data_IF_114714992218
#
_entry.id   IF_114714992218
#
_cell.length_a   1.000
_cell.length_b   1.000
_cell.length_c   1.000
_cell.angle_alpha   90.00
_cell.angle_beta   90.00
_cell.angle_gamma   90.00
#
_symmetry.space_group_name_H-M   'P 1'
#
loop_
_entity.id
_entity.type
_entity.pdbx_description
1 polymer ?
#
# COMPACT_ATOMS: atom_id res chain seq x y z
N UNK A 1 -3.01 23.64 -67.55
CA UNK A 1 -4.43 24.26 -67.16
C UNK A 1 -4.46 24.46 -65.76
N UNK A 2 -4.91 25.23 -65.00
CA UNK A 2 -5.38 25.56 -63.74
C UNK A 2 -5.49 24.32 -62.61
N UNK A 3 -4.40 24.00 -61.63
CA UNK A 3 -4.52 25.07 -60.63
C UNK A 3 -6.09 25.26 -59.68
N UNK A 4 -6.37 24.45 -58.12
CA UNK A 4 -6.20 25.22 -57.29
C UNK A 4 -6.80 24.19 -55.81
N UNK A 5 -6.53 23.73 -55.04
CA UNK A 5 -6.81 23.58 -53.43
C UNK A 5 -5.35 23.97 -53.02
N UNK A 6 -6.12 24.60 -51.55
CA UNK A 6 -6.77 25.15 -50.79
C UNK A 6 -6.65 25.76 -49.90
N UNK A 7 -6.58 27.30 -49.36
CA UNK A 7 -6.59 28.06 -48.59
C UNK A 7 -5.45 27.72 -47.08
N UNK A 8 -5.09 28.76 -46.81
CA UNK A 8 -4.07 28.94 -45.46
C UNK A 8 -4.80 29.46 -44.61
N UNK A 9 -4.83 29.03 -43.10
CA UNK A 9 -4.72 30.22 -41.98
C UNK A 9 -3.99 29.76 -40.69
N UNK A 10 -2.97 30.34 -40.88
CA UNK A 10 -2.46 30.62 -39.10
C UNK A 10 -3.22 30.55 -38.43
N UNK A 11 -3.37 29.97 -36.68
CA UNK A 11 -3.01 30.28 -35.38
C UNK A 11 -2.43 29.66 -34.38
N UNK A 12 -1.28 30.72 -34.10
CA UNK A 12 -0.56 30.34 -32.83
C UNK A 12 -1.39 30.34 -31.89
N UNK A 13 -1.46 29.63 -30.99
CA UNK A 13 -2.00 30.08 -29.20
C UNK A 13 -0.42 29.31 -28.27
N UNK A 14 0.12 30.26 -27.96
CA UNK A 14 1.68 30.12 -27.08
C UNK A 14 0.30 30.02 -25.59
N UNK A 15 1.57 29.68 -24.64
CA UNK A 15 1.60 30.19 -23.00
C UNK A 15 1.06 28.58 -22.58
N UNK A 16 1.80 28.50 -21.07
CA UNK A 16 3.14 28.63 -20.95
C UNK A 16 4.27 27.18 -19.99
N UNK A 17 5.63 27.64 -19.90
CA UNK A 17 5.89 27.02 -18.76
C UNK A 17 5.89 26.10 -17.94
N UNK A 18 5.60 24.97 -17.75
CA UNK A 18 5.75 23.94 -16.97
C UNK A 18 7.40 24.42 -16.13
N UNK A 19 7.73 24.29 -15.25
CA UNK A 19 9.28 24.39 -14.91
C UNK A 19 8.97 22.86 -15.16
N UNK A 20 10.67 22.91 -15.48
CA UNK A 20 11.61 22.03 -15.30
C UNK A 20 12.17 21.28 -14.05
N UNK A 21 11.35 20.03 -13.63
CA UNK A 21 12.41 19.47 -12.60
C UNK A 21 12.88 18.75 -13.35
N UNK A 22 14.10 18.76 -13.18
CA UNK A 22 15.50 17.55 -13.70
C UNK A 22 14.80 16.52 -13.22
N UNK A 23 14.76 15.27 -14.38
CA UNK A 23 14.59 14.22 -14.21
C UNK A 23 15.93 14.02 -14.04
N UNK A 24 16.33 13.46 -12.71
CA UNK A 24 17.33 12.62 -12.37
C UNK A 24 17.16 11.24 -12.49
N UNK A 25 17.19 10.86 -13.73
CA UNK A 25 17.30 9.46 -14.07
C UNK A 25 18.12 8.83 -13.26
N UNK A 26 17.72 8.30 -12.34
CA UNK A 26 18.17 6.87 -11.68
C UNK A 26 17.11 5.92 -11.38
N UNK A 27 17.53 4.71 -11.82
CA UNK A 27 16.63 3.30 -11.87
C UNK A 27 16.06 3.26 -10.56
N UNK A 28 16.16 4.55 -9.40
CA UNK A 28 15.75 3.94 -7.95
C UNK A 28 14.76 5.12 -7.84
N UNK A 29 14.74 6.09 -8.27
CA UNK A 29 13.87 7.43 -7.90
C UNK A 29 12.27 7.14 -7.94
N UNK A 30 12.47 6.89 -9.24
CA UNK A 30 11.01 5.98 -9.59
C UNK A 30 9.82 4.90 -8.96
N UNK A 31 10.83 3.85 -8.52
CA UNK A 31 10.47 2.90 -7.50
C UNK A 31 10.32 3.50 -6.46
N UNK A 32 10.74 4.45 -5.40
CA UNK A 32 10.93 4.83 -4.65
C UNK A 32 9.57 5.86 -4.00
N UNK A 33 9.17 6.58 -5.39
CA UNK A 33 7.64 7.31 -4.80
C UNK A 33 6.76 6.45 -5.55
N UNK A 34 7.00 5.37 -6.42
CA UNK A 34 5.73 4.41 -6.21
C UNK A 34 5.51 3.60 -5.08
N UNK A 35 6.87 3.51 -4.19
CA UNK A 35 6.73 2.45 -2.94
C UNK A 35 6.01 3.65 -1.71
N UNK A 36 6.36 4.44 -1.51
CA UNK A 36 5.91 5.71 -0.81
C UNK A 36 4.16 6.10 -1.30
N UNK A 37 3.77 5.77 -2.27
CA UNK A 37 2.47 5.88 -3.02
C UNK A 37 1.92 4.70 -2.34
N UNK A 38 2.24 3.74 -2.58
CA UNK A 38 1.46 2.22 -2.46
C UNK A 38 1.40 2.00 -1.24
N UNK A 39 2.55 2.73 -0.16
CA UNK A 39 2.60 2.68 1.34
C UNK A 39 0.99 3.52 2.10
N UNK A 40 1.25 4.84 1.35
CA UNK A 40 0.23 6.00 1.74
C UNK A 40 -1.16 5.41 1.20
N UNK A 41 -1.40 4.29 0.33
CA UNK A 41 -3.07 3.78 -0.41
C UNK A 41 -2.98 2.59 1.00
N UNK A 42 -2.11 2.09 0.95
CA UNK A 42 -2.07 0.73 1.87
C UNK A 42 -2.82 1.30 3.47
N UNK A 43 -1.54 1.92 3.76
CA UNK A 43 -2.20 3.25 5.34
C UNK A 43 -3.64 3.23 5.00
N UNK A 44 -4.04 4.42 4.26
CA UNK A 44 -5.37 4.78 4.15
C UNK A 44 -6.68 3.35 4.15
N UNK A 45 -6.21 2.59 3.66
CA UNK A 45 -6.87 1.09 3.83
C UNK A 45 -7.02 0.91 4.36
N UNK A 46 -6.20 0.54 5.33
CA UNK A 46 -6.11 0.05 6.70
C UNK A 46 -7.07 0.64 7.66
N UNK A 47 -7.06 2.13 7.90
CA UNK A 47 -7.65 3.49 8.30
C UNK A 47 -9.50 3.00 8.40
N UNK A 48 -9.45 2.93 6.65
CA UNK A 48 -10.79 2.58 6.63
C UNK A 48 -11.52 1.16 6.95
N UNK A 49 -10.60 -0.16 6.92
CA UNK A 49 -11.15 -1.25 7.43
C UNK A 49 -11.37 -1.22 8.96
N UNK A 50 -10.35 -0.56 9.70
CA UNK A 50 -10.74 -0.34 11.12
C UNK A 50 -11.79 0.39 11.54
N UNK A 51 -11.94 1.62 10.80
CA UNK A 51 -12.50 2.56 11.21
C UNK A 51 -14.86 1.77 10.42
N UNK A 52 -14.76 0.81 9.60
CA UNK A 52 -15.56 0.57 9.15
C UNK A 52 -16.05 -0.96 9.38
N UNK A 53 -15.30 -1.79 10.52
CA UNK A 53 -14.67 -3.33 10.80
C UNK A 53 -16.34 -4.07 10.54
N UNK A 54 -17.46 -3.94 10.75
CA UNK A 54 -18.40 -4.81 10.70
C UNK A 54 -19.40 -4.39 9.30
N UNK A 55 -18.64 -3.53 8.15
CA UNK A 55 -19.62 -3.37 7.17
C UNK A 55 -19.03 -3.47 6.02
N UNK A 56 -17.64 -3.91 6.32
CA UNK A 56 -16.21 -3.99 4.82
C UNK A 56 -16.65 -5.19 4.52
N UNK A 57 -16.99 -5.47 3.11
CA UNK A 57 -16.52 -6.38 2.52
C UNK A 57 -15.39 -7.28 2.40
N UNK A 58 -15.09 -8.41 3.38
CA UNK A 58 -13.38 -8.54 3.48
C UNK A 58 -13.32 -9.41 2.20
N UNK A 59 -13.95 -9.85 1.41
CA UNK A 59 -13.53 -10.33 0.24
C UNK A 59 -12.80 -9.36 -1.12
N UNK A 60 -13.45 -8.38 -0.98
CA UNK A 60 -12.76 -7.30 -1.64
C UNK A 60 -11.97 -6.00 -0.67
N UNK A 61 -11.84 -6.33 0.32
CA UNK A 61 -11.08 -5.57 1.10
C UNK A 61 -9.58 -6.19 0.60
N UNK A 62 -9.71 -7.78 0.73
CA UNK A 62 -8.28 -8.67 1.03
C UNK A 62 -7.72 -8.38 -0.64
N UNK A 63 -8.94 -8.49 -1.54
CA UNK A 63 -8.42 -8.32 -2.90
C UNK A 63 -7.44 -6.84 -2.80
N UNK A 64 -7.70 -5.80 -2.31
CA UNK A 64 -7.60 -4.78 -2.65
C UNK A 64 -5.83 -4.76 -1.42
N UNK A 65 -6.14 -5.38 -0.64
CA UNK A 65 -4.80 -5.98 -0.12
C UNK A 65 -3.58 -6.72 -0.82
N UNK A 66 -4.03 -7.49 -1.55
CA UNK A 66 -3.10 -8.04 -2.86
C UNK A 66 -2.65 -7.45 -3.79
N UNK A 67 -3.80 -6.32 -4.58
CA UNK A 67 -2.81 -5.21 -5.14
C UNK A 67 -2.11 -4.55 -4.77
N UNK A 68 -2.00 -4.32 -3.36
CA UNK A 68 -1.04 -3.44 -2.59
C UNK A 68 0.33 -3.84 -2.45
N UNK A 69 -0.01 -5.40 -2.20
CA UNK A 69 1.45 -6.33 -2.00
C UNK A 69 1.99 -6.81 -3.27
N UNK A 70 1.24 -6.65 -4.77
CA UNK A 70 1.46 -6.74 -5.55
C UNK A 70 2.31 -5.75 -6.40
N UNK A 71 1.91 -4.47 -5.90
CA UNK A 71 2.37 -3.55 -6.94
C UNK A 71 3.73 -3.18 -5.44
N UNK A 72 3.70 -3.38 -4.58
CA UNK A 72 5.32 -3.01 -3.38
C UNK A 72 5.42 -4.25 -2.73
N UNK A 73 5.84 -5.73 -3.29
CA UNK A 73 6.15 -6.45 -2.82
C UNK A 73 7.27 -7.00 -2.19
N UNK A 74 8.31 -5.97 -2.38
CA UNK A 74 9.16 -6.20 -1.74
C UNK A 74 9.72 -5.01 -0.23
N UNK A 75 8.07 -4.00 -0.26
CA UNK A 75 8.26 -3.10 0.75
C UNK A 75 8.12 -3.73 1.97
N UNK A 76 8.86 -3.33 3.38
CA UNK A 76 8.30 -3.97 4.60
C UNK A 76 7.29 -3.25 5.16
N UNK A 77 7.18 -2.00 4.64
CA UNK A 77 6.56 -1.48 5.61
C UNK A 77 4.96 -1.57 4.68
N UNK A 78 5.27 -1.73 3.92
CA UNK A 78 3.34 -2.09 3.18
C UNK A 78 3.21 -3.38 3.68
N UNK A 79 4.17 -4.23 3.69
CA UNK A 79 3.56 -5.95 4.29
C UNK A 79 3.84 -5.87 5.53
N UNK A 80 3.73 -4.97 6.47
CA UNK A 80 3.55 -4.94 7.38
C UNK A 80 1.53 -3.85 7.76
N UNK A 81 1.57 -2.70 7.04
CA UNK A 81 0.34 -2.76 6.86
C UNK A 81 -0.57 -3.46 6.14
N UNK A 82 -0.42 -4.27 5.63
CA UNK A 82 -0.94 -4.91 4.88
C UNK A 82 -1.77 -6.20 5.76
N UNK A 83 -0.60 -6.41 6.34
CA UNK A 83 -0.54 -7.93 7.56
C UNK A 83 -2.04 -7.36 8.70
N UNK A 84 -1.35 -6.15 8.98
CA UNK A 84 -2.41 -5.26 10.08
C UNK A 84 -3.33 -5.75 9.85
N UNK A 85 -3.69 -4.59 8.51
CA UNK A 85 -5.42 -4.68 7.90
C UNK A 85 -5.69 -6.59 8.03
N UNK A 86 -5.16 -7.16 7.27
CA UNK A 86 -5.98 -8.86 7.82
C UNK A 86 -5.94 -9.38 8.95
N UNK A 87 -5.26 -8.72 9.77
CA UNK A 87 -5.54 -8.90 11.52
C UNK A 87 -7.06 -8.49 11.76
N UNK A 88 -6.73 -7.35 11.56
CA UNK A 88 -8.56 -6.58 11.74
C UNK A 88 -9.64 -7.09 10.83
N UNK A 89 -9.35 -7.61 9.73
CA UNK A 89 -10.57 -8.06 9.12
C UNK A 89 -10.93 -9.85 9.29
N UNK A 90 -9.68 -10.07 10.11
CA UNK A 90 -10.27 -11.54 10.51
C UNK A 90 -10.91 -11.24 11.74
N UNK A 91 -10.72 -10.03 12.38
CA UNK A 91 -11.63 -10.03 13.61
C UNK A 91 -12.97 -9.36 13.51
N UNK A 92 -13.33 -9.21 12.10
CA UNK A 92 -14.91 -8.89 12.05
C UNK A 92 -15.22 -10.10 11.80
N UNK A 93 -14.64 -10.86 10.86
CA UNK A 93 -14.90 -12.20 10.19
C UNK A 93 -15.50 -13.14 11.27
N UNK A 94 -17.05 -13.34 10.86
CA UNK A 94 -18.22 -14.46 11.80
C UNK A 94 -17.67 -16.12 10.78
N UNK A 95 -17.13 -15.93 9.92
CA UNK A 95 -16.76 -17.50 9.76
C UNK A 95 -15.44 -17.86 9.97
N UNK A 96 -15.39 -18.71 10.90
CA UNK A 96 -14.07 -19.42 11.55
C UNK A 96 -12.62 -19.89 9.92
N UNK A 97 -13.36 -20.31 8.77
CA UNK A 97 -12.24 -20.80 8.03
C UNK A 97 -11.55 -19.34 7.10
N UNK A 98 -12.56 -18.66 7.26
CA UNK A 98 -11.75 -16.98 6.68
C UNK A 98 -11.32 -16.27 7.93
N UNK A 99 -11.28 -16.75 8.94
CA UNK A 99 -10.37 -15.98 9.96
C UNK A 99 -9.23 -16.68 9.84
N UNK A 100 -9.14 -17.70 10.03
CA UNK A 100 -8.27 -18.21 10.10
C UNK A 100 -6.99 -18.24 8.60
N UNK A 101 -7.45 -17.84 7.46
CA UNK A 101 -6.98 -17.77 5.95
C UNK A 101 -6.35 -16.59 6.43
N UNK A 102 -7.08 -15.21 6.72
CA UNK A 102 -6.36 -13.72 6.86
C UNK A 102 -5.43 -14.00 7.72
N UNK A 103 -5.23 -14.58 9.18
CA UNK A 103 -4.08 -14.92 9.90
C UNK A 103 -3.24 -15.72 9.42
N UNK A 104 -3.26 -16.34 8.81
CA UNK A 104 -2.49 -17.34 8.50
C UNK A 104 -1.37 -16.63 7.17
N UNK A 105 -2.16 -15.74 6.58
CA UNK A 105 -1.70 -14.28 5.46
C UNK A 105 -1.34 -13.12 6.11
N UNK A 106 -1.79 -13.09 6.57
CA UNK A 106 -1.20 -12.26 7.91
C UNK A 106 0.04 -12.45 8.39
N UNK A 107 0.85 -13.86 8.99
CA UNK A 107 1.71 -13.96 9.39
C UNK A 107 2.44 -14.49 8.20
N UNK A 108 2.04 -14.95 7.04
CA UNK A 108 3.34 -15.05 6.20
C UNK A 108 3.94 -13.84 5.26
N UNK A 109 3.35 -12.49 5.67
CA UNK A 109 3.46 -11.03 5.21
C UNK A 109 4.33 -10.49 6.08
N UNK A 110 3.91 -10.57 7.69
CA UNK A 110 4.67 -10.63 8.79
C UNK A 110 6.27 -11.18 8.76
N UNK A 111 6.14 -12.35 8.35
CA UNK A 111 7.59 -13.30 8.76
C UNK A 111 7.96 -12.19 6.95
N UNK A 112 7.54 -12.23 5.83
CA UNK A 112 8.43 -11.86 4.61
C UNK A 112 8.78 -10.23 4.97
N UNK A 113 8.04 -8.91 5.84
CA UNK A 113 8.97 -7.84 6.70
C UNK A 113 9.45 -8.10 7.16
N UNK A 114 9.42 -8.80 8.22
CA UNK A 114 10.97 -9.35 9.33
C UNK A 114 11.93 -9.43 8.36
N UNK A 115 11.88 -10.48 7.45
CA UNK A 115 13.36 -10.90 6.27
C UNK A 115 13.80 -9.56 5.81
N UNK A 116 12.83 -8.73 5.02
CA UNK A 116 13.41 -7.42 4.43
C UNK A 116 13.64 -6.35 5.45
N UNK A 117 13.03 -6.30 6.62
CA UNK A 117 13.59 -5.29 7.41
C UNK A 117 15.09 -5.66 8.02
N UNK A 118 15.51 -4.35 7.76
CA UNK A 118 17.02 -3.62 8.31
C UNK A 118 16.66 -3.38 9.87
N UNK A 119 17.59 -3.84 10.45
CA UNK A 119 17.58 -3.55 11.83
C UNK A 119 17.43 -1.99 12.23
N UNK A 120 18.11 -1.00 11.59
CA UNK A 120 17.96 0.12 11.55
C UNK A 120 17.18 1.27 10.86
N UNK A 121 16.25 -0.03 10.08
CA UNK A 121 15.14 0.99 9.17
C UNK A 121 14.74 2.00 9.73
N UNK A 122 14.88 3.06 9.00
CA UNK A 122 14.16 4.25 9.56
C UNK A 122 12.54 4.29 9.34
N UNK A 123 12.12 4.80 10.41
CA UNK A 123 10.38 4.88 10.53
C UNK A 123 10.27 5.53 9.29
N UNK A 124 8.78 5.49 8.44
CA UNK A 124 8.37 5.95 7.64
C UNK A 124 6.70 7.09 7.70
N UNK A 125 6.74 8.14 7.30
CA UNK A 125 5.38 8.57 7.62
C UNK A 125 4.04 8.78 6.66
N UNK A 126 3.01 8.44 7.27
CA UNK A 126 1.93 8.32 6.42
C UNK A 126 1.05 9.48 6.82
N UNK A 127 -0.07 9.93 6.16
CA UNK A 127 -0.88 10.95 6.30
C UNK A 127 -2.43 10.28 6.40
N UNK A 128 -3.04 10.07 7.81
CA UNK A 128 -4.49 9.47 8.07
C UNK A 128 -5.10 10.26 8.30
N UNK A 129 -6.63 10.60 8.02
CA UNK A 129 -7.40 11.86 7.97
C UNK A 129 -6.57 13.18 8.27
N UNK A 130 -5.50 13.40 8.20
CA UNK A 130 -4.73 14.53 7.35
C UNK A 130 -3.70 14.71 8.83
N UNK A 131 -3.65 13.62 9.78
CA UNK A 131 -2.89 13.68 10.84
C UNK A 131 -0.98 12.33 10.54
N UNK A 132 -0.43 13.25 10.71
CA UNK A 132 0.79 12.43 10.23
C UNK A 132 1.04 11.40 11.18
N UNK A 133 0.90 10.10 10.60
CA UNK A 133 1.51 8.98 11.34
C UNK A 133 2.55 8.19 11.29
N UNK A 134 3.69 7.89 12.07
CA UNK A 134 4.83 7.21 12.03
C UNK A 134 5.01 5.52 12.06
N UNK A 135 5.10 4.98 10.71
CA UNK A 135 5.00 3.86 10.96
C UNK A 135 6.66 3.22 10.81
N UNK A 136 7.03 2.37 11.75
CA UNK A 136 8.34 1.94 12.29
C UNK A 136 8.00 0.17 12.14
N UNK A 137 9.27 -0.44 12.00
CA UNK A 137 9.26 -2.02 11.67
C UNK A 137 9.34 -2.11 13.06
N UNK A 138 9.59 -1.91 14.12
CA UNK A 138 10.69 -2.12 15.83
C UNK A 138 10.22 -3.29 16.09
N UNK A 139 8.62 -3.14 15.96
CA UNK A 139 7.80 -3.95 16.76
C UNK A 139 7.06 -5.61 15.95
N UNK A 140 7.52 -5.60 14.40
CA UNK A 140 7.30 -6.58 13.92
C UNK A 140 7.52 -7.99 14.23
N UNK A 141 8.63 -8.04 14.82
CA UNK A 141 8.97 -9.50 15.58
C UNK A 141 7.47 -9.67 16.53
N UNK A 142 7.23 -8.83 17.70
CA UNK A 142 6.18 -8.75 18.49
C UNK A 142 4.71 -9.20 17.97
N UNK A 143 4.82 -8.38 17.24
CA UNK A 143 3.05 -8.30 16.06
C UNK A 143 3.38 -10.10 15.87
N UNK A 144 4.21 -10.18 14.87
CA UNK A 144 4.29 -11.83 14.53
C UNK A 144 4.21 -12.78 15.16
N UNK A 145 4.73 -12.68 17.12
CA UNK A 145 4.80 -13.54 18.10
C UNK A 145 3.06 -13.36 18.24
N UNK A 146 2.63 -12.58 19.16
CA UNK A 146 1.57 -12.23 19.44
C UNK A 146 0.16 -12.97 18.03
N UNK A 147 0.26 -12.69 16.93
CA UNK A 147 -0.50 -13.32 15.60
C UNK A 147 -0.37 -14.83 15.83
N UNK A 148 0.90 -15.24 15.87
CA UNK A 148 0.99 -16.95 16.15
C UNK A 148 0.35 -17.19 17.16
N UNK A 149 0.19 -16.56 18.40
CA UNK A 149 -0.15 -17.28 20.04
C UNK A 149 -1.59 -17.81 19.16
N UNK A 150 -2.14 -16.07 19.01
CA UNK A 150 -3.65 -16.20 18.31
C UNK A 150 -4.38 -17.19 17.22
N UNK A 151 -3.44 -17.80 16.47
CA UNK A 151 -3.84 -18.87 14.94
C UNK A 151 -3.42 -20.21 16.00
N UNK A 152 -2.67 -20.18 17.10
CA UNK A 152 -2.49 -21.51 17.76
C UNK A 152 -3.53 -21.84 18.63
N UNK A 153 -4.41 -20.84 19.94
CA UNK A 153 -5.68 -21.15 20.06
C UNK A 153 -6.79 -20.82 19.54
N UNK A 154 -7.11 -20.60 18.13
CA UNK A 154 -8.17 -20.81 16.98
C UNK A 154 -8.13 -21.92 16.22
N UNK A 155 -7.04 -22.91 16.45
CA UNK A 155 -7.21 -24.53 16.01
C UNK A 155 -8.45 -25.22 16.83
#
# INVERSE_FOLDING_TARGET
MKLSHLVLAASVLALPAACATTAGDGPGMTAAVSSDATLQETASLMASITQHGDGVDIADSSAQLDAQIAAAPNDPYVLKLAALSRVSLSDSSQDRAERVKLRHDALAQYDKAISLAKPDAPSRIVRLNGQETEIDLKDLPDLRAQLFHTVQTDR
#
